data_IF_431503374090
#
_entry.id   IF_431503374090
#
_cell.length_a   1.000
_cell.length_b   1.000
_cell.length_c   1.000
_cell.angle_alpha   90.00
_cell.angle_beta   90.00
_cell.angle_gamma   90.00
#
_symmetry.space_group_name_H-M   'P 1'
#
loop_
_entity.id
_entity.type
_entity.pdbx_description
1 polymer ?
#
# COMPACT_ATOMS: atom_id res chain seq x y z
N UNK A 1 -2.27 91.61 -18.53
CA UNK A 1 -1.83 91.04 -17.65
C UNK A 1 -2.77 89.67 -17.83
N UNK A 2 -2.21 88.39 -18.53
CA UNK A 2 -2.71 87.33 -18.66
C UNK A 2 -2.16 86.71 -17.51
N UNK A 3 -3.17 85.96 -16.80
CA UNK A 3 -3.02 84.60 -16.01
C UNK A 3 -2.91 83.68 -16.04
N UNK A 4 -1.58 82.75 -16.81
CA UNK A 4 -2.00 81.31 -16.81
C UNK A 4 -2.08 79.99 -15.46
N UNK A 5 -2.69 79.78 -14.95
CA UNK A 5 -3.03 78.63 -14.51
C UNK A 5 -2.37 77.56 -15.03
N UNK A 6 -1.74 76.52 -14.00
CA UNK A 6 -0.97 75.78 -14.52
C UNK A 6 -1.88 74.64 -13.42
N UNK A 7 -2.31 73.91 -14.39
CA UNK A 7 -3.09 72.62 -13.62
C UNK A 7 -2.28 71.30 -13.31
N UNK A 8 -1.44 71.05 -12.35
CA UNK A 8 -1.03 70.12 -12.02
C UNK A 8 -2.05 69.08 -12.19
N UNK A 9 -1.56 67.92 -12.99
CA UNK A 9 -2.00 66.58 -13.14
C UNK A 9 -1.49 65.68 -11.56
N UNK A 10 -1.73 65.29 -10.89
CA UNK A 10 -1.07 64.49 -10.26
C UNK A 10 -1.32 62.79 -10.96
N UNK A 11 -0.59 62.47 -11.03
CA UNK A 11 -0.52 60.88 -12.15
C UNK A 11 -0.12 59.99 -10.25
N UNK A 12 -0.98 59.88 -9.63
CA UNK A 12 -1.10 58.93 -8.82
C UNK A 12 -0.86 56.93 -9.78
N UNK A 13 0.15 56.64 -9.33
CA UNK A 13 0.72 55.26 -9.83
C UNK A 13 -0.15 54.31 -9.55
N UNK A 14 -1.51 53.77 -10.29
CA UNK A 14 -2.64 52.83 -10.02
C UNK A 14 -1.55 51.60 -9.95
N UNK A 15 -1.10 51.12 -8.54
CA UNK A 15 -0.38 49.62 -8.50
C UNK A 15 -1.84 48.82 -8.59
N UNK A 16 -2.07 48.36 -9.78
CA UNK A 16 -2.50 47.08 -9.80
C UNK A 16 -2.02 45.87 -9.23
N UNK A 17 -2.47 45.97 -7.57
CA UNK A 17 -1.90 44.80 -6.67
C UNK A 17 -2.43 43.31 -7.26
N UNK A 18 -1.76 42.72 -8.47
CA UNK A 18 -1.65 40.91 -8.95
C UNK A 18 -1.79 40.65 -7.86
N UNK A 19 -2.77 39.94 -7.73
CA UNK A 19 -3.33 39.06 -6.50
C UNK A 19 -2.17 38.04 -6.60
N UNK A 20 -1.65 37.60 -5.34
CA UNK A 20 -0.58 36.13 -5.70
C UNK A 20 -1.44 35.03 -5.57
N UNK A 21 -0.50 34.32 -5.86
CA UNK A 21 -0.92 32.73 -6.23
C UNK A 21 -2.05 32.13 -4.62
N UNK A 22 -1.70 32.55 -4.06
CA UNK A 22 -2.21 32.12 -2.69
C UNK A 22 -3.01 32.97 -2.28
N UNK A 23 -3.15 34.03 -2.54
CA UNK A 23 -4.71 35.38 -2.73
C UNK A 23 -5.72 34.47 -3.31
N UNK A 24 -5.31 34.11 -5.09
CA UNK A 24 -6.31 33.46 -6.07
C UNK A 24 -6.70 31.95 -5.35
N UNK A 25 -5.79 31.17 -4.67
CA UNK A 25 -6.05 29.78 -3.68
C UNK A 25 -6.88 30.29 -2.79
N UNK A 26 -6.93 31.34 -1.59
CA UNK A 26 -8.02 31.75 -1.38
C UNK A 26 -9.39 32.32 -1.56
N UNK A 27 -9.31 32.62 -2.51
CA UNK A 27 -10.74 33.47 -3.43
C UNK A 27 -11.15 31.77 -3.86
N UNK A 28 -10.90 30.96 -4.41
CA UNK A 28 -11.00 29.55 -5.03
C UNK A 28 -11.43 28.43 -4.14
N UNK A 29 -11.12 28.34 -2.85
CA UNK A 29 -11.63 27.84 -1.48
C UNK A 29 -12.83 28.36 -1.26
N UNK A 30 -13.15 29.74 -1.14
CA UNK A 30 -14.11 30.15 -0.75
C UNK A 30 -15.59 30.07 -1.69
N UNK A 31 -14.94 29.86 -3.27
CA UNK A 31 -16.03 29.43 -4.13
C UNK A 31 -16.48 28.25 -4.49
N UNK A 32 -15.29 27.29 -4.03
CA UNK A 32 -15.49 25.89 -4.12
C UNK A 32 -16.36 25.75 -2.61
N UNK A 33 -16.62 25.96 -1.77
CA UNK A 33 -17.57 25.63 0.01
C UNK A 33 -18.74 26.16 -0.54
N UNK A 34 -19.22 27.10 -1.57
CA UNK A 34 -20.28 27.98 -2.23
C UNK A 34 -21.09 26.95 -3.38
N UNK A 35 -20.03 25.72 -3.67
CA UNK A 35 -20.67 24.57 -4.96
C UNK A 35 -21.54 23.80 -4.04
N UNK A 36 -22.20 23.67 -4.83
CA UNK A 36 -23.29 22.54 -4.08
C UNK A 36 -23.17 21.14 -4.03
N UNK A 37 -22.13 20.52 -4.83
CA UNK A 37 -21.35 19.48 -4.98
C UNK A 37 -20.50 19.29 -3.43
N UNK A 38 -19.96 20.42 -2.82
CA UNK A 38 -18.95 20.67 -1.93
C UNK A 38 -19.22 21.62 -0.38
N UNK A 39 -20.66 22.14 -0.97
CA UNK A 39 -21.02 22.56 0.56
C UNK A 39 -21.64 21.54 1.87
N UNK A 40 -21.15 20.30 1.80
CA UNK A 40 -21.35 19.48 3.14
C UNK A 40 -19.79 18.51 2.89
N UNK A 41 -18.90 19.09 1.88
CA UNK A 41 -17.89 18.44 2.00
C UNK A 41 -16.72 19.03 3.56
N UNK A 42 -16.45 17.90 3.88
CA UNK A 42 -14.99 18.06 4.62
C UNK A 42 -13.51 18.30 3.81
N UNK A 43 -13.28 19.75 3.48
CA UNK A 43 -12.14 20.47 2.90
C UNK A 43 -10.99 20.67 3.92
N UNK A 44 -9.75 19.84 3.63
CA UNK A 44 -8.89 19.83 4.82
C UNK A 44 -7.60 20.14 3.71
N UNK A 45 -6.70 21.31 3.87
CA UNK A 45 -5.41 22.18 2.81
C UNK A 45 -4.46 22.29 3.42
N UNK A 46 -3.40 22.05 3.19
CA UNK A 46 -1.95 22.32 4.03
C UNK A 46 -0.77 22.88 3.51
N UNK A 47 -0.42 23.71 3.07
CA UNK A 47 0.65 24.06 1.99
C UNK A 47 2.65 24.73 2.76
N UNK A 48 3.44 24.11 2.72
CA UNK A 48 4.47 24.66 3.57
C UNK A 48 5.52 24.83 2.83
N UNK A 49 6.13 26.18 2.82
CA UNK A 49 7.42 26.01 2.24
C UNK A 49 8.51 25.04 2.68
N UNK A 50 9.23 24.34 1.75
CA UNK A 50 10.05 23.39 2.28
C UNK A 50 11.27 23.95 2.98
N UNK A 51 11.84 25.15 2.92
CA UNK A 51 13.28 25.81 2.78
C UNK A 51 12.86 26.35 4.57
N UNK A 52 11.54 27.19 5.12
CA UNK A 52 11.40 28.01 5.75
C UNK A 52 10.45 27.21 7.40
N UNK A 53 9.61 26.24 6.50
CA UNK A 53 8.34 26.00 7.43
C UNK A 53 7.69 26.72 7.30
N UNK A 54 7.35 27.95 7.08
CA UNK A 54 6.35 28.80 7.05
C UNK A 54 5.20 28.25 6.33
N UNK A 55 4.16 28.09 7.12
CA UNK A 55 2.82 27.84 6.23
C UNK A 55 2.51 28.87 5.55
N UNK A 56 2.33 28.58 4.32
CA UNK A 56 1.97 29.41 3.26
C UNK A 56 0.28 29.83 3.05
N UNK A 57 -0.16 28.34 3.11
CA UNK A 57 -2.14 28.91 3.13
C UNK A 57 -2.45 27.36 3.92
N UNK A 58 -3.53 27.50 4.48
CA UNK A 58 -3.93 26.37 5.13
C UNK A 58 -5.67 26.18 5.31
N UNK A 59 -6.19 25.24 4.93
CA UNK A 59 -7.66 25.30 5.41
C UNK A 59 -8.22 24.33 6.02
N UNK A 60 -8.65 24.10 7.33
CA UNK A 60 -9.02 23.53 8.35
C UNK A 60 -7.89 22.40 8.46
N UNK A 61 -6.19 22.95 8.47
CA UNK A 61 -5.38 22.40 8.41
C UNK A 61 -5.51 20.74 10.06
N UNK A 62 -5.58 21.54 10.81
CA UNK A 62 -5.66 20.71 12.36
C UNK A 62 -6.75 19.58 12.00
N UNK A 63 -8.05 19.60 11.22
CA UNK A 63 -9.18 18.68 10.98
C UNK A 63 -8.62 17.43 10.70
N UNK A 64 -8.60 16.42 11.47
CA UNK A 64 -8.99 14.70 11.53
C UNK A 64 -9.31 14.19 10.41
N UNK A 65 -9.04 14.13 9.06
CA UNK A 65 -10.23 13.16 8.25
C UNK A 65 -9.48 11.64 7.67
N UNK A 66 -10.33 11.15 6.91
CA UNK A 66 -10.13 9.80 7.09
C UNK A 66 -8.86 10.34 5.67
N UNK A 67 -7.58 9.76 5.59
CA UNK A 67 -6.45 9.91 4.24
C UNK A 67 -6.53 8.96 3.56
N UNK A 68 -7.16 8.17 3.10
CA UNK A 68 -6.95 7.33 2.25
C UNK A 68 -5.79 6.71 1.75
N UNK A 69 -4.94 6.97 1.12
CA UNK A 69 -3.61 6.11 0.38
C UNK A 69 -2.79 7.11 0.81
N UNK A 70 -2.57 8.33 0.97
CA UNK A 70 -1.72 9.42 1.01
C UNK A 70 -1.11 9.32 2.28
N UNK A 71 -1.52 8.02 3.41
CA UNK A 71 -1.02 7.81 4.19
C UNK A 71 0.18 6.96 4.00
N UNK A 72 0.24 6.59 3.02
CA UNK A 72 1.70 5.97 2.61
C UNK A 72 2.80 6.63 2.81
N UNK A 73 2.54 8.42 2.60
CA UNK A 73 3.68 8.81 2.91
C UNK A 73 4.31 8.91 3.99
N UNK A 74 3.87 8.83 5.16
CA UNK A 74 3.96 9.03 6.61
C UNK A 74 4.28 7.75 6.86
N UNK A 75 4.08 6.41 6.31
CA UNK A 75 4.41 4.92 6.33
C UNK A 75 5.70 5.16 5.81
N UNK A 76 6.01 4.90 4.42
CA UNK A 76 6.93 4.33 3.76
C UNK A 76 8.12 5.60 4.16
N UNK A 77 7.76 6.85 4.68
CA UNK A 77 9.28 7.95 5.44
C UNK A 77 9.49 7.14 6.62
N UNK A 78 8.21 6.87 7.66
CA UNK A 78 9.03 6.05 8.80
C UNK A 78 9.70 4.32 8.43
N UNK A 79 9.32 4.04 7.62
CA UNK A 79 10.06 2.81 7.09
C UNK A 79 11.49 2.80 6.64
N UNK A 80 11.82 4.27 6.11
CA UNK A 80 12.75 4.56 5.87
C UNK A 80 14.25 5.10 7.02
N UNK A 81 13.55 5.52 7.82
CA UNK A 81 13.53 5.98 8.39
C UNK A 81 14.87 5.14 9.84
N UNK A 82 13.38 4.15 10.11
CA UNK A 82 13.58 3.31 10.87
C UNK A 82 14.64 1.99 10.35
N UNK A 83 14.33 1.83 8.88
CA UNK A 83 14.99 0.27 8.46
C UNK A 83 16.02 0.24 7.72
N UNK A 84 16.32 1.90 7.24
CA UNK A 84 17.32 1.87 6.40
C UNK A 84 16.97 1.47 4.78
N UNK A 85 17.41 2.52 3.86
CA UNK A 85 16.85 2.77 2.28
C UNK A 85 17.70 0.73 1.69
N UNK A 86 18.96 0.73 2.35
CA UNK A 86 18.78 -1.06 2.01
C UNK A 86 19.22 -1.82 2.80
N UNK A 87 17.86 -1.88 3.81
CA UNK A 87 17.10 -2.74 4.98
C UNK A 87 16.45 -3.96 3.66
N UNK A 88 16.67 -5.50 3.60
CA UNK A 88 16.18 -6.53 3.60
C UNK A 88 15.53 -6.77 4.35
N UNK A 89 14.58 -7.75 4.18
CA UNK A 89 13.85 -9.64 4.03
C UNK A 89 14.68 -10.59 4.26
N UNK A 90 14.90 -11.32 5.16
CA UNK A 90 15.50 -12.72 5.19
C UNK A 90 14.50 -13.25 5.13
N UNK A 91 14.22 -14.06 4.23
CA UNK A 91 13.22 -15.40 4.78
C UNK A 91 14.63 -16.63 4.95
N UNK A 92 15.06 -16.87 5.96
CA UNK A 92 15.64 -18.08 6.46
C UNK A 92 14.58 -19.45 6.35
N UNK A 93 15.38 -20.45 5.62
CA UNK A 93 15.31 -21.98 5.30
C UNK A 93 16.57 -22.98 5.86
N UNK A 94 15.87 -23.87 6.92
CA UNK A 94 16.86 -24.73 7.40
C UNK A 94 16.35 -26.16 7.42
N UNK A 95 17.30 -27.05 7.78
CA UNK A 95 17.10 -28.38 7.42
C UNK A 95 17.01 -29.38 8.78
N UNK A 96 16.37 -29.83 9.78
CA UNK A 96 16.66 -30.26 10.36
C UNK A 96 16.47 -31.99 10.85
N UNK A 97 17.69 -32.77 10.43
CA UNK A 97 17.53 -33.89 10.33
C UNK A 97 18.86 -34.75 10.35
N UNK A 98 18.65 -35.44 9.74
CA UNK A 98 20.09 -36.44 9.19
C UNK A 98 20.23 -36.56 7.84
N UNK A 99 21.08 -36.64 7.27
CA UNK A 99 21.33 -36.57 6.18
C UNK A 99 22.56 -38.09 5.82
N UNK A 100 21.85 -39.04 4.97
CA UNK A 100 22.66 -40.65 4.62
C UNK A 100 22.46 -40.85 3.63
N UNK A 101 23.64 -41.20 2.76
CA UNK A 101 23.10 -41.78 1.49
C UNK A 101 22.28 -40.75 0.11
N UNK A 102 22.85 -39.62 0.50
CA UNK A 102 22.07 -38.57 -0.24
C UNK A 102 20.72 -38.76 0.23
N UNK A 103 19.56 -39.01 1.44
CA UNK A 103 19.13 -39.10 1.84
C UNK A 103 18.90 -38.01 2.96
N UNK A 104 18.29 -37.04 2.84
CA UNK A 104 17.78 -36.07 4.37
C UNK A 104 16.13 -36.54 4.73
N UNK A 105 16.22 -37.18 5.96
CA UNK A 105 15.58 -37.32 6.69
C UNK A 105 15.41 -36.39 7.92
N UNK A 106 14.11 -35.47 7.96
CA UNK A 106 13.82 -34.65 8.66
C UNK A 106 12.90 -33.35 7.95
N UNK A 107 12.78 -32.53 8.81
CA UNK A 107 12.24 -30.93 8.76
C UNK A 107 12.66 -29.91 7.76
N UNK A 108 12.07 -29.59 7.05
CA UNK A 108 12.51 -28.07 6.07
C UNK A 108 11.88 -26.66 7.03
N UNK A 109 12.23 -26.32 7.56
CA UNK A 109 11.98 -25.16 8.54
C UNK A 109 12.12 -23.67 7.83
N UNK A 110 10.57 -23.23 7.36
CA UNK A 110 10.83 -21.76 6.77
C UNK A 110 10.68 -20.61 7.82
N UNK A 111 11.55 -19.56 8.25
CA UNK A 111 11.21 -18.76 8.83
C UNK A 111 10.32 -17.37 8.19
N UNK A 112 9.54 -17.52 8.31
CA UNK A 112 8.36 -15.78 7.79
C UNK A 112 9.48 -14.96 8.56
N UNK A 113 9.90 -13.68 7.58
CA UNK A 113 10.07 -12.35 7.91
C UNK A 113 9.44 -11.29 7.60
N UNK A 114 7.76 -12.00 7.37
CA UNK A 114 7.15 -10.29 7.01
C UNK A 114 7.17 -9.90 5.44
N UNK A 115 8.17 -9.98 4.58
CA UNK A 115 8.38 -10.07 3.43
C UNK A 115 7.59 -9.91 2.38
N UNK A 116 6.58 -8.77 2.16
CA UNK A 116 5.57 -8.37 0.99
C UNK A 116 5.78 -8.90 -0.67
N UNK A 117 7.38 -9.17 -0.55
CA UNK A 117 7.92 -9.30 -2.04
C UNK A 117 8.04 -10.78 -2.51
N UNK A 118 7.76 -11.73 -1.53
CA UNK A 118 8.58 -13.12 -1.54
C UNK A 118 7.33 -13.83 -2.92
N UNK A 119 8.18 -13.96 -3.99
CA UNK A 119 7.34 -14.65 -4.63
C UNK A 119 6.41 -13.71 -5.81
N UNK A 120 7.03 -12.26 -5.92
CA UNK A 120 6.28 -11.29 -6.54
C UNK A 120 6.79 -11.25 -7.88
N UNK A 121 6.42 -10.99 -9.00
CA UNK A 121 6.72 -11.28 -10.39
C UNK A 121 7.39 -9.45 -10.86
N UNK A 122 7.36 -8.85 -9.83
CA UNK A 122 7.79 -7.15 -9.61
C UNK A 122 9.57 -7.46 -9.68
N UNK A 123 9.82 -7.96 -9.06
CA UNK A 123 11.23 -8.17 -9.01
C UNK A 123 12.04 -9.50 -9.19
N UNK A 124 13.05 -9.65 -10.06
CA UNK A 124 13.71 -10.62 -10.59
C UNK A 124 14.36 -11.43 -9.78
N UNK A 125 14.69 -11.21 -8.45
CA UNK A 125 15.39 -11.55 -7.42
C UNK A 125 14.41 -12.11 -6.48
N UNK A 126 12.98 -11.97 -6.34
CA UNK A 126 12.12 -12.86 -5.49
C UNK A 126 10.80 -13.85 -6.33
N UNK A 127 10.94 -13.59 -7.80
CA UNK A 127 10.37 -14.42 -8.71
C UNK A 127 10.48 -16.35 -8.26
N UNK A 128 9.06 -16.63 -8.20
CA UNK A 128 9.05 -18.32 -8.07
C UNK A 128 10.40 -19.03 -7.99
N UNK A 129 10.41 -19.26 -9.82
CA UNK A 129 11.19 -20.31 -10.32
C UNK A 129 12.54 -19.81 -9.83
N UNK A 130 12.89 -18.41 -9.69
CA UNK A 130 14.56 -17.83 -9.12
C UNK A 130 14.39 -18.85 -7.55
N UNK A 131 13.46 -18.41 -6.47
CA UNK A 131 13.24 -19.27 -5.18
C UNK A 131 13.59 -20.55 -5.23
N UNK A 132 12.50 -21.10 -6.13
CA UNK A 132 13.10 -22.93 -6.56
C UNK A 132 14.01 -23.40 -6.33
N UNK A 133 14.57 -22.37 -7.70
CA UNK A 133 15.97 -23.14 -8.17
C UNK A 133 17.23 -22.89 -7.43
N UNK A 134 17.35 -21.95 -6.51
CA UNK A 134 18.28 -21.30 -5.60
C UNK A 134 17.45 -22.66 -4.51
N UNK A 135 16.34 -22.78 -3.91
CA UNK A 135 16.18 -24.03 -2.52
C UNK A 135 17.01 -25.55 -3.13
N UNK A 136 16.48 -25.81 -3.85
CA UNK A 136 16.90 -27.11 -4.80
C UNK A 136 18.36 -27.30 -4.86
N UNK A 137 18.79 -26.18 -5.30
CA UNK A 137 20.58 -26.52 -5.16
C UNK A 137 20.85 -26.11 -4.52
N UNK A 138 20.78 -25.48 -3.00
CA UNK A 138 21.11 -25.45 -1.93
C UNK A 138 21.10 -26.74 -1.18
N UNK A 139 19.83 -27.80 -1.26
CA UNK A 139 19.57 -28.88 -0.79
C UNK A 139 20.45 -29.69 -1.68
N UNK A 140 20.52 -29.98 -2.96
CA UNK A 140 21.94 -30.74 -3.52
C UNK A 140 23.04 -30.71 -3.07
N UNK A 141 23.69 -29.21 -2.51
CA UNK A 141 25.10 -29.24 -2.15
C UNK A 141 24.81 -29.51 -0.44
N UNK A 142 24.14 -29.46 0.34
CA UNK A 142 24.03 -30.12 1.08
C UNK A 142 23.73 -32.08 1.36
N UNK A 143 24.13 -32.71 0.30
CA UNK A 143 23.90 -33.85 -0.46
C UNK A 143 22.15 -34.50 -0.39
N UNK A 144 21.38 -34.01 -0.29
CA UNK A 144 20.45 -33.91 -0.32
C UNK A 144 19.40 -33.78 -1.61
N UNK A 145 19.30 -35.33 -2.20
CA UNK A 145 18.68 -35.61 -3.76
C UNK A 145 17.07 -36.08 -3.26
N UNK A 146 16.91 -36.58 -2.34
CA UNK A 146 15.50 -37.35 -1.51
C UNK A 146 15.61 -36.61 -0.09
N UNK A 147 14.33 -36.32 0.14
CA UNK A 147 13.90 -35.84 1.13
C UNK A 147 12.51 -36.48 1.94
N UNK A 148 13.15 -37.03 2.70
CA UNK A 148 11.98 -38.04 3.91
C UNK A 148 11.69 -37.04 4.75
N UNK A 149 10.62 -36.74 4.92
CA UNK A 149 10.18 -35.44 6.20
C UNK A 149 8.70 -34.26 5.86
N UNK A 150 8.61 -33.35 6.67
CA UNK A 150 7.81 -32.48 6.54
C UNK A 150 8.16 -30.91 6.16
N UNK A 151 7.32 -30.50 5.55
CA UNK A 151 7.36 -28.93 5.54
C UNK A 151 6.86 -28.36 6.77
N UNK A 152 7.82 -27.19 7.51
CA UNK A 152 7.16 -26.31 8.69
C UNK A 152 7.26 -24.91 8.59
N UNK A 153 6.41 -24.16 8.47
CA UNK A 153 6.58 -22.51 8.61
C UNK A 153 6.09 -22.01 10.29
N UNK A 154 7.56 -21.43 10.26
CA UNK A 154 7.83 -20.42 11.71
C UNK A 154 7.11 -19.33 11.39
N UNK A 155 5.85 -18.87 12.35
CA UNK A 155 4.83 -17.32 11.72
C UNK A 155 4.86 -16.87 12.89
N UNK A 156 5.70 -16.64 14.19
CA UNK A 156 5.73 -15.98 15.25
C UNK A 156 6.37 -14.42 15.34
N UNK A 157 6.74 -14.12 13.90
CA UNK A 157 6.90 -12.39 13.76
C UNK A 157 5.92 -11.55 14.19
N UNK A 158 4.91 -11.87 13.85
CA UNK A 158 3.82 -10.78 14.32
C UNK A 158 3.00 -11.66 15.20
N UNK A 159 2.36 -10.78 15.98
CA UNK A 159 1.25 -10.70 17.18
C UNK A 159 -0.11 -11.04 17.51
N UNK A 160 -0.05 -9.94 16.24
CA UNK A 160 -2.13 -10.18 15.60
C UNK A 160 -2.27 -10.86 14.41
N UNK A 161 -3.62 -10.62 14.45
CA UNK A 161 -4.06 -11.43 13.08
C UNK A 161 -3.34 -10.76 11.82
N UNK A 162 -3.21 -11.88 10.22
CA UNK A 162 -3.59 -11.19 9.19
C UNK A 162 -4.00 -10.11 8.83
N UNK A 163 -5.61 -9.76 8.69
CA UNK A 163 -6.32 -9.35 8.08
C UNK A 163 -6.89 -8.10 9.67
N UNK A 164 -6.47 -6.96 9.10
CA UNK A 164 -7.08 -5.82 10.05
C UNK A 164 -8.15 -5.78 10.39
N UNK A 165 -8.80 -5.60 11.41
CA UNK A 165 -10.24 -6.00 12.02
C UNK A 165 -10.97 -4.51 11.64
N UNK A 166 -10.34 -3.43 10.90
CA UNK A 166 -10.82 -2.16 10.90
C UNK A 166 -11.46 -2.04 9.61
N UNK A 167 -10.60 -2.91 8.64
CA UNK A 167 -11.40 -3.23 7.19
C UNK A 167 -12.75 -3.48 6.88
N UNK A 168 -12.78 -2.99 5.78
CA UNK A 168 -14.31 -3.88 5.40
C UNK A 168 -14.91 -4.75 5.35
N UNK A 169 -15.89 -5.63 5.33
CA UNK A 169 -16.03 -7.41 4.99
C UNK A 169 -15.46 -6.96 3.64
N UNK A 170 -15.96 -6.14 2.88
CA UNK A 170 -16.40 -5.93 1.67
C UNK A 170 -15.08 -5.90 0.72
N UNK A 171 -13.88 -5.61 1.62
CA UNK A 171 -12.68 -5.07 0.85
C UNK A 171 -11.65 -6.15 1.00
N UNK A 172 -11.69 -7.14 2.09
CA UNK A 172 -10.80 -8.18 2.76
C UNK A 172 -10.34 -9.48 1.55
N UNK A 173 -11.41 -9.77 1.09
CA UNK A 173 -10.93 -10.82 -0.34
C UNK A 173 -10.56 -10.28 -1.29
N UNK A 174 -10.64 -9.24 -1.75
CA UNK A 174 -10.12 -8.25 -2.96
C UNK A 174 -8.88 -7.94 -2.46
N UNK A 175 -7.34 -8.00 -3.57
CA UNK A 175 -6.30 -8.02 -3.79
C UNK A 175 -5.51 -6.79 -2.75
N UNK A 176 -6.23 -5.48 -3.06
CA UNK A 176 -6.08 -4.21 -2.02
C UNK A 176 -6.28 -4.63 -0.53
N UNK A 177 -7.07 -5.77 -0.07
CA UNK A 177 -7.37 -5.95 1.26
C UNK A 177 -6.59 -7.13 1.47
N UNK A 178 -6.08 -7.80 0.86
CA UNK A 178 -4.88 -8.87 1.59
C UNK A 178 -4.14 -8.56 2.99
N UNK A 179 -4.21 -9.66 3.70
CA UNK A 179 -3.57 -9.56 4.60
C UNK A 179 -2.02 -9.86 4.73
N UNK A 180 -1.26 -9.63 5.63
CA UNK A 180 0.05 -9.16 5.93
C UNK A 180 0.29 -10.26 6.89
N UNK A 181 0.97 -11.37 7.11
CA UNK A 181 1.69 -12.86 7.22
C UNK A 181 3.02 -12.43 7.25
N UNK A 182 3.73 -13.13 8.83
CA UNK A 182 4.81 -13.30 8.93
C UNK A 182 5.44 -14.32 7.18
N UNK A 183 4.43 -15.25 6.61
CA UNK A 183 4.87 -15.57 4.91
C UNK A 183 3.77 -14.92 4.69
N UNK A 184 4.56 -14.30 3.55
CA UNK A 184 3.52 -13.64 2.00
C UNK A 184 4.30 -14.75 0.57
N UNK A 185 3.36 -14.59 0.13
CA UNK A 185 3.29 -15.33 -0.92
C UNK A 185 2.69 -14.65 -2.05
N UNK A 186 3.40 -14.20 -3.48
CA UNK A 186 2.82 -14.13 -4.42
C UNK A 186 2.11 -12.51 -4.46
N UNK A 187 2.59 -11.81 -3.82
CA UNK A 187 1.99 -10.18 -3.04
C UNK A 187 0.71 -10.65 -2.16
N UNK A 188 0.20 -12.21 -1.84
CA UNK A 188 -0.76 -12.58 -1.21
C UNK A 188 -2.28 -12.35 -2.26
N UNK A 189 -1.86 -12.50 -3.33
CA UNK A 189 -3.08 -12.43 -4.70
C UNK A 189 -2.96 -12.95 -5.24
N UNK A 190 -3.81 -13.49 -6.35
CA UNK A 190 -3.97 -14.44 -7.35
C UNK A 190 -5.35 -13.81 -8.39
N UNK A 191 -5.46 -14.22 -9.53
CA UNK A 191 -6.22 -13.73 -10.46
C UNK A 191 -6.91 -15.23 -10.93
N UNK A 192 -8.42 -14.09 -11.20
CA UNK A 192 -9.36 -14.92 -11.64
C UNK A 192 -10.01 -14.25 -12.84
N UNK A 193 -10.26 -15.25 -13.76
CA UNK A 193 -11.05 -14.68 -15.12
C UNK A 193 -12.33 -15.48 -14.95
N UNK A 194 -13.15 -14.77 -15.51
CA UNK A 194 -14.79 -14.54 -15.22
C UNK A 194 -15.56 -14.68 -17.16
N UNK A 195 -16.24 -16.05 -17.36
CA UNK A 195 -16.86 -15.62 -18.37
C UNK A 195 -18.48 -15.28 -18.78
N UNK A 196 -19.48 -15.20 -18.94
CA UNK A 196 -20.65 -14.52 -18.96
C UNK A 196 -21.22 -16.63 -18.89
N UNK A 197 -22.30 -16.98 -18.42
CA UNK A 197 -22.48 -18.23 -18.28
C UNK A 197 -24.38 -18.01 -18.04
N UNK A 198 -24.96 -18.13 -19.48
CA UNK A 198 -26.65 -17.93 -18.76
C UNK A 198 -26.59 -16.60 -18.33
N UNK A 199 -27.61 -16.20 -17.34
CA UNK A 199 -27.45 -14.96 -16.83
C UNK A 199 -26.60 -14.76 -15.57
N UNK A 200 -25.45 -15.60 -15.48
CA UNK A 200 -24.46 -15.11 -14.70
C UNK A 200 -23.41 -15.22 -15.04
N UNK A 201 -22.06 -15.81 -14.52
CA UNK A 201 -21.07 -15.73 -14.41
C UNK A 201 -19.96 -17.18 -13.82
N UNK A 202 -19.35 -17.49 -14.80
CA UNK A 202 -18.76 -18.74 -14.25
C UNK A 202 -17.19 -18.76 -14.24
N UNK A 203 -16.36 -18.91 -12.99
CA UNK A 203 -14.92 -19.63 -13.11
C UNK A 203 -13.66 -19.74 -14.16
N UNK A 204 -13.64 -19.36 -15.15
CA UNK A 204 -12.66 -20.02 -15.86
C UNK A 204 -11.57 -20.33 -15.63
N UNK A 205 -10.88 -19.47 -15.53
CA UNK A 205 -9.33 -19.77 -15.01
C UNK A 205 -9.07 -19.29 -13.55
N UNK A 206 -8.09 -19.70 -12.89
CA UNK A 206 -7.50 -19.23 -11.74
C UNK A 206 -6.69 -19.35 -11.34
N UNK A 207 -5.23 -18.74 -11.05
CA UNK A 207 -3.87 -18.58 -11.20
C UNK A 207 -3.29 -19.11 -9.42
N UNK A 208 -4.61 -19.42 -8.89
CA UNK A 208 -4.07 -19.81 -7.58
C UNK A 208 -4.47 -21.89 -7.36
N UNK A 209 -4.55 -22.06 -8.87
CA UNK A 209 -4.79 -23.57 -8.44
C UNK A 209 -5.87 -23.79 -7.68
N UNK A 210 -7.02 -22.83 -7.03
CA UNK A 210 -8.33 -24.13 -6.94
C UNK A 210 -9.14 -24.11 -8.30
N UNK A 211 -10.41 -24.77 -7.34
CA UNK A 211 -11.17 -25.44 -7.94
C UNK A 211 -12.60 -24.93 -8.20
N UNK A 212 -12.90 -24.25 -9.66
CA UNK A 212 -13.42 -23.51 -10.62
C UNK A 212 -14.62 -23.71 -9.92
N UNK A 213 -15.43 -24.84 -9.63
CA UNK A 213 -16.57 -25.01 -9.45
C UNK A 213 -16.42 -24.95 -7.90
N UNK A 214 -15.83 -25.21 -7.33
CA UNK A 214 -16.72 -25.85 -5.66
C UNK A 214 -15.67 -24.52 -4.60
N UNK A 215 -14.84 -23.88 -4.98
CA UNK A 215 -14.26 -23.17 -4.18
C UNK A 215 -14.84 -21.72 -4.39
N UNK A 216 -15.43 -21.23 -5.26
CA UNK A 216 -16.25 -19.77 -5.85
C UNK A 216 -17.76 -19.70 -6.09
N UNK A 217 -18.07 -19.46 -5.42
CA UNK A 217 -19.80 -19.08 -5.68
C UNK A 217 -19.54 -17.49 -6.16
N UNK A 218 -20.81 -17.76 -7.49
CA UNK A 218 -20.51 -16.74 -8.13
C UNK A 218 -21.63 -15.77 -8.28
N UNK A 219 -22.55 -15.28 -7.32
CA UNK A 219 -23.29 -14.15 -7.67
C UNK A 219 -23.52 -12.99 -8.36
N UNK A 220 -23.03 -12.68 -9.49
CA UNK A 220 -22.76 -11.26 -10.21
C UNK A 220 -24.27 -11.64 -11.26
N UNK A 221 -24.49 -10.46 -11.42
CA UNK A 221 -25.59 -9.86 -12.31
C UNK A 221 -25.00 -9.13 -13.02
N UNK A 222 -25.75 -9.54 -14.76
CA UNK A 222 -25.64 -8.55 -15.73
C UNK A 222 -25.86 -7.35 -15.75
N UNK A 223 -25.07 -6.94 -15.71
CA UNK A 223 -25.10 -5.06 -15.84
C UNK A 223 -24.82 -4.40 -17.21
N UNK A 224 -25.15 -3.92 -18.25
CA UNK A 224 -24.22 -2.75 -19.08
C UNK A 224 -23.39 -1.78 -18.22
N UNK A 225 -22.35 -1.93 -19.14
CA UNK A 225 -21.64 -0.58 -18.32
C UNK A 225 -20.87 -0.99 -17.26
N UNK A 226 -21.57 -2.05 -16.87
CA UNK A 226 -20.57 -2.18 -15.11
C UNK A 226 -19.09 -2.88 -15.67
N UNK A 227 -18.22 -2.94 -14.81
CA UNK A 227 -16.71 -3.12 -15.02
C UNK A 227 -16.32 -4.15 -13.73
N UNK A 228 -15.19 -4.49 -13.50
CA UNK A 228 -14.20 -5.60 -12.17
C UNK A 228 -14.85 -4.38 -10.77
N UNK A 229 -14.78 -3.15 -11.37
CA UNK A 229 -15.18 -2.10 -10.00
C UNK A 229 -16.20 -2.20 -9.85
N UNK A 230 -17.17 -2.91 -9.84
CA UNK A 230 -18.75 -2.74 -9.44
C UNK A 230 -18.55 -4.51 -9.08
N UNK A 231 -17.62 -5.34 -8.69
CA UNK A 231 -17.69 -6.60 -8.47
C UNK A 231 -16.80 -6.55 -7.11
N UNK A 232 -17.28 -7.62 -6.21
CA UNK A 232 -16.54 -7.69 -5.09
C UNK A 232 -16.45 -9.26 -4.40
N UNK A 233 -15.11 -9.51 -3.88
CA UNK A 233 -15.28 -10.55 -3.45
C UNK A 233 -15.11 -10.97 -2.01
N UNK A 234 -15.43 -11.47 -1.12
CA UNK A 234 -15.49 -12.02 -0.54
C UNK A 234 -15.71 -13.28 0.60
N UNK A 235 -14.46 -13.47 1.62
CA UNK A 235 -14.58 -14.61 2.20
C UNK A 235 -15.80 -15.47 2.70
N UNK A 236 -15.74 -16.65 2.41
CA UNK A 236 -17.05 -17.67 3.08
C UNK A 236 -16.65 -18.24 4.03
N UNK A 237 -16.97 -18.16 5.29
CA UNK A 237 -16.75 -18.87 6.36
C UNK A 237 -17.66 -20.40 6.40
N UNK A 238 -18.94 -20.44 6.03
CA UNK A 238 -20.27 -21.26 6.35
C UNK A 238 -20.37 -21.78 5.07
N UNK A 239 -20.21 -21.71 4.09
CA UNK A 239 -20.58 -22.10 2.57
C UNK A 239 -19.96 -23.27 1.95
N UNK A 240 -20.01 -24.07 1.27
CA UNK A 240 -19.70 -24.56 0.38
C UNK A 240 -18.43 -24.04 -0.60
N UNK A 241 -17.78 -22.87 -0.81
CA UNK A 241 -17.03 -22.20 -1.58
C UNK A 241 -16.20 -21.14 -0.47
N UNK A 242 -15.04 -21.37 -0.84
CA UNK A 242 -13.83 -20.09 -0.30
C UNK A 242 -14.16 -18.60 -0.60
N UNK A 243 -14.70 -18.41 -1.46
CA UNK A 243 -14.72 -16.98 -2.15
C UNK A 243 -16.21 -16.92 -2.60
N UNK A 244 -16.79 -15.79 -2.61
CA UNK A 244 -18.09 -15.57 -3.02
C UNK A 244 -18.17 -14.08 -3.37
N UNK A 245 -18.48 -14.04 -5.19
CA UNK A 245 -18.19 -12.59 -6.21
C UNK A 245 -19.30 -12.44 -6.56
N UNK A 246 -19.55 -11.15 -5.41
CA UNK A 246 -20.96 -10.17 -5.67
C UNK A 246 -21.06 -9.08 -6.15
N UNK A 247 -22.19 -8.77 -6.72
CA UNK A 247 -22.27 -7.57 -7.32
C UNK A 247 -23.10 -7.34 -8.92
N UNK A 248 -22.36 -6.54 -9.74
CA UNK A 248 -22.26 -6.10 -10.94
C UNK A 248 -21.63 -6.57 -12.37
N UNK A 249 -21.61 -6.86 -13.46
CA UNK A 249 -20.80 -7.20 -14.38
C UNK A 249 -21.47 -6.97 -15.46
N UNK A 250 -20.30 -6.39 -16.48
CA UNK A 250 -21.17 -6.23 -18.07
C UNK A 250 -20.99 -7.73 -19.06
N UNK A 251 -21.65 -8.32 -19.50
CA UNK A 251 -21.65 -9.48 -19.89
C UNK A 251 -21.58 -9.00 -21.63
N UNK A 252 -21.16 -8.08 -21.52
CA UNK A 252 -20.32 -7.79 -23.62
C UNK A 252 -18.88 -8.32 -23.68
N UNK A 253 -18.11 -8.18 -22.83
CA UNK A 253 -16.80 -8.58 -22.72
C UNK A 253 -16.86 -10.45 -22.29
N UNK A 254 -16.11 -10.68 -23.43
CA UNK A 254 -15.61 -12.34 -23.58
C UNK A 254 -15.49 -12.84 -22.25
N UNK A 255 -14.37 -12.69 -21.92
CA UNK A 255 -13.81 -12.74 -20.75
C UNK A 255 -13.19 -11.30 -19.65
N UNK A 256 -13.42 -11.59 -18.11
CA UNK A 256 -13.43 -10.58 -17.59
C UNK A 256 -12.10 -11.08 -16.25
N UNK A 257 -11.23 -10.24 -16.35
CA UNK A 257 -10.00 -10.58 -15.21
C UNK A 257 -10.43 -9.81 -13.77
N UNK A 258 -10.07 -10.83 -12.80
CA UNK A 258 -10.18 -10.07 -10.97
C UNK A 258 -9.12 -10.50 -10.40
N UNK A 259 -8.75 -9.35 -9.54
CA UNK A 259 -7.75 -9.88 -8.39
C UNK A 259 -7.98 -10.14 -6.78
N UNK A 260 -7.80 -10.85 -6.17
CA UNK A 260 -8.02 -11.46 -5.27
C UNK A 260 -7.33 -11.59 -4.03
N UNK A 261 -7.59 -11.81 -2.90
CA UNK A 261 -6.41 -12.08 -1.68
C UNK A 261 -6.44 -13.11 -1.50
N UNK A 262 -5.55 -14.12 -1.12
CA UNK A 262 -5.11 -15.18 -0.94
C UNK A 262 -5.99 -15.44 0.63
N UNK A 263 -6.16 -16.23 0.53
CA UNK A 263 -6.72 -16.68 2.25
C UNK A 263 -5.57 -17.18 3.43
N UNK A 264 -5.01 -17.70 3.02
CA UNK A 264 -3.73 -18.76 3.55
C UNK A 264 -2.92 -18.60 2.48
N UNK A 265 -1.81 -17.67 2.40
CA UNK A 265 -0.15 -17.71 1.36
C UNK A 265 0.56 -18.87 2.31
N UNK A 266 0.36 -18.80 3.17
CA UNK A 266 1.65 -19.77 3.89
C UNK A 266 1.40 -21.23 3.28
N UNK A 267 -0.15 -21.68 3.98
CA UNK A 267 -0.77 -22.92 3.10
C UNK A 267 -0.47 -22.85 1.24
N UNK A 268 -0.49 -21.94 0.87
CA UNK A 268 -0.98 -22.05 -0.86
C UNK A 268 0.95 -21.96 -1.07
N UNK A 269 1.97 -21.23 -0.62
CA UNK A 269 3.25 -21.88 -0.51
C UNK A 269 3.83 -23.21 -0.61
N UNK A 270 3.41 -23.68 0.99
CA UNK A 270 3.83 -24.98 1.30
C UNK A 270 3.12 -25.98 0.46
N UNK A 271 1.74 -25.75 -0.32
CA UNK A 271 1.29 -26.67 -1.82
C UNK A 271 2.55 -26.77 -2.51
N UNK A 272 2.65 -25.21 -3.29
CA UNK A 272 3.64 -25.09 -4.57
C UNK A 272 4.73 -25.81 -4.07
N UNK A 273 5.49 -25.67 -3.18
CA UNK A 273 6.76 -26.08 -2.88
C UNK A 273 7.07 -27.40 -2.90
N UNK A 274 5.55 -28.29 -2.35
CA UNK A 274 5.88 -30.04 -1.81
C UNK A 274 5.47 -30.44 -3.41
N UNK A 275 4.68 -29.71 -4.32
CA UNK A 275 4.77 -29.96 -5.80
C UNK A 275 5.71 -29.89 -6.24
N UNK A 276 6.73 -28.79 -5.99
CA UNK A 276 8.13 -28.59 -6.82
C UNK A 276 9.17 -29.64 -6.31
N UNK A 277 9.34 -30.25 -4.53
CA UNK A 277 10.16 -31.17 -4.41
C UNK A 277 9.64 -32.26 -4.59
N UNK A 278 8.61 -32.81 -5.17
CA UNK A 278 8.10 -33.95 -5.40
C UNK A 278 8.40 -34.10 -6.55
N UNK A 279 8.37 -32.54 -7.85
CA UNK A 279 8.99 -33.10 -8.99
C UNK A 279 10.76 -33.23 -9.49
N UNK A 280 11.17 -32.61 -8.13
CA UNK A 280 12.86 -32.03 -8.70
C UNK A 280 13.74 -32.86 -7.57
N UNK A 281 12.69 -33.66 -6.53
CA UNK A 281 13.46 -34.45 -5.36
C UNK A 281 12.33 -35.51 -4.98
N UNK A 282 12.89 -36.77 -4.58
CA UNK A 282 12.18 -37.97 -4.18
C UNK A 282 11.67 -37.18 -2.84
N UNK A 283 10.34 -36.55 -2.97
CA UNK A 283 9.69 -35.82 -1.59
C UNK A 283 8.83 -37.45 -0.98
N UNK A 284 9.05 -37.72 0.36
CA UNK A 284 8.17 -38.54 0.96
C UNK A 284 7.66 -37.48 2.12
N UNK A 285 6.53 -37.25 1.86
CA UNK A 285 5.90 -36.56 3.54
C UNK A 285 6.02 -37.85 4.87
N UNK A 286 6.57 -37.01 5.80
CA UNK A 286 6.94 -38.26 7.20
C UNK A 286 6.98 -37.59 8.26
N UNK A 287 6.15 -37.41 8.98
CA UNK A 287 5.75 -36.29 10.34
C UNK A 287 6.83 -37.22 11.56
N UNK A 288 7.61 -38.01 11.37
CA UNK A 288 8.71 -37.88 12.45
C UNK A 288 9.24 -37.01 13.02
N UNK A 289 9.62 -36.48 14.32
CA UNK A 289 10.07 -35.66 14.92
C UNK A 289 11.49 -35.85 15.16
N UNK A 290 12.86 -35.17 14.79
CA UNK A 290 14.13 -35.30 14.76
C UNK A 290 14.75 -34.21 15.64
N UNK A 291 15.57 -35.17 16.89
CA UNK A 291 16.26 -34.13 18.11
C UNK A 291 17.35 -33.40 17.47
N UNK A 292 17.91 -33.17 15.86
CA UNK A 292 19.28 -32.80 15.55
C UNK A 292 18.87 -31.46 15.93
N UNK A 293 20.48 -30.28 15.78
CA UNK A 293 20.68 -29.54 15.39
C UNK A 293 20.14 -28.68 14.02
N UNK A 294 19.24 -27.51 13.54
CA UNK A 294 19.66 -27.12 12.28
C UNK A 294 20.20 -26.58 12.14
N UNK A 295 20.07 -26.95 10.32
CA UNK A 295 21.47 -26.33 9.58
C UNK A 295 20.45 -25.76 8.64
N UNK A 296 21.46 -24.42 8.06
CA UNK A 296 21.03 -23.39 7.09
C UNK A 296 21.27 -24.40 6.12
N UNK A 297 20.06 -23.92 5.16
CA UNK A 297 19.88 -24.45 3.81
C UNK A 297 20.18 -23.54 2.83
N UNK A 298 19.45 -22.21 3.12
CA UNK A 298 19.64 -20.97 2.00
C UNK A 298 19.01 -20.10 2.77
N UNK A 299 18.72 -18.91 2.19
CA UNK A 299 18.50 -17.28 3.20
C UNK A 299 17.79 -16.95 1.27
N UNK A 300 16.28 -16.70 1.76
CA UNK A 300 15.69 -15.94 0.10
C UNK A 300 15.79 -14.31 0.61
N UNK A 301 16.67 -13.03 -0.11
CA UNK A 301 16.58 -12.39 0.28
C UNK A 301 15.50 -11.32 -0.45
N UNK A 302 14.95 -10.16 -0.04
CA UNK A 302 14.10 -9.11 -0.88
C UNK A 302 14.96 -8.32 -1.49
N UNK A 303 14.45 -7.62 -2.24
CA UNK A 303 14.63 -6.23 -3.01
C UNK A 303 15.40 -5.23 -1.87
N UNK A 304 16.17 -4.43 -1.95
CA UNK A 304 15.94 -3.37 -0.61
C UNK A 304 15.02 -2.66 -0.67
N UNK A 305 14.71 -2.08 0.56
CA UNK A 305 13.35 -1.46 1.15
C UNK A 305 13.26 -0.46 0.01
N UNK A 306 14.37 0.59 -0.36
CA UNK A 306 14.11 1.56 -1.70
C UNK A 306 13.10 1.19 -2.79
N UNK A 307 13.43 0.39 -3.18
CA UNK A 307 13.26 -0.69 -4.38
C UNK A 307 11.45 -0.87 -3.81
N UNK A 308 11.30 -1.21 -2.55
CA UNK A 308 9.65 -2.18 -1.93
C UNK A 308 9.42 -0.54 -1.98
N UNK A 309 9.90 0.60 -1.19
CA UNK A 309 8.82 2.22 -0.92
C UNK A 309 8.06 2.49 -2.47
N UNK A 310 9.43 2.53 -3.66
CA UNK A 310 8.94 2.71 -4.55
C UNK A 310 7.80 2.26 -5.21
N UNK A 311 7.32 0.74 -5.14
CA UNK A 311 6.46 0.30 -5.61
C UNK A 311 5.49 0.48 -4.82
N UNK A 312 5.66 0.48 -3.48
CA UNK A 312 4.48 0.91 -2.75
C UNK A 312 3.57 2.50 -2.66
N UNK A 313 4.22 3.40 -3.13
CA UNK A 313 3.79 4.33 -3.56
C UNK A 313 2.90 4.37 -4.80
N UNK A 314 4.11 4.15 -6.13
CA UNK A 314 3.90 3.62 -7.16
C UNK A 314 2.33 3.28 -7.95
N UNK A 315 1.83 2.22 -6.63
CA UNK A 315 1.55 1.00 -6.90
C UNK A 315 0.21 0.88 -5.70
N UNK A 316 0.47 2.15 -5.03
CA UNK A 316 -0.32 2.01 -4.05
C UNK A 316 -0.68 0.81 -3.09
N UNK A 317 0.28 0.02 -3.19
CA UNK A 317 0.58 -1.15 -2.54
C UNK A 317 0.24 -0.65 -1.24
N UNK A 318 -1.04 -1.80 -0.57
CA UNK A 318 -1.61 -1.12 0.47
C UNK A 318 -0.22 -2.63 1.54
N UNK A 319 -0.44 -4.12 1.24
CA UNK A 319 0.43 -4.97 1.55
C UNK A 319 1.65 -4.63 1.96
N UNK A 320 2.48 -3.97 0.83
CA UNK A 320 3.71 -3.26 1.76
C UNK A 320 3.72 -2.01 2.67
N UNK A 321 2.91 -1.22 2.71
CA UNK A 321 2.61 -0.29 3.85
C UNK A 321 2.46 -1.17 5.16
N UNK A 322 1.25 -2.24 5.11
CA UNK A 322 1.23 -2.70 6.55
C UNK A 322 2.60 -3.68 6.55
N UNK A 323 3.29 -4.19 5.47
CA UNK A 323 4.41 -4.98 6.11
C UNK A 323 5.77 -4.34 6.69
N UNK A 324 5.46 -2.86 6.52
CA UNK A 324 6.33 -1.77 6.98
C UNK A 324 6.51 -1.30 8.30
N UNK A 325 4.96 -1.12 8.29
CA UNK A 325 4.68 -0.97 9.71
C UNK A 325 4.85 -2.01 10.46
N UNK A 326 4.36 -3.35 10.48
CA UNK A 326 4.74 -4.40 11.37
C UNK A 326 6.26 -4.93 11.54
N UNK A 327 6.80 -4.20 10.58
CA UNK A 327 8.24 -4.99 10.17
C UNK A 327 9.11 -3.75 11.14
N UNK A 328 8.69 -2.50 11.13
CA UNK A 328 9.37 -1.24 11.86
C UNK A 328 9.42 -1.87 13.52
N UNK A 329 7.93 -2.32 13.61
CA UNK A 329 7.58 -2.92 15.10
C UNK A 329 8.51 -4.00 15.21
N UNK A 330 8.73 -4.88 14.66
CA UNK A 330 9.40 -6.43 14.63
C UNK A 330 11.12 -6.10 15.31
N UNK A 331 11.52 -4.83 14.49
CA UNK A 331 12.97 -4.44 14.47
C UNK A 331 12.92 -4.07 15.78
N UNK A 332 12.05 -2.76 16.35
CA UNK A 332 12.20 -2.38 17.00
C UNK A 332 12.19 -2.89 18.78
N UNK A 333 11.12 -3.76 18.73
CA UNK A 333 10.38 -4.66 19.96
C UNK A 333 10.27 -6.28 19.96
N UNK A 334 11.25 -7.17 18.88
CA UNK A 334 11.69 -8.15 18.56
C UNK A 334 10.35 -9.19 17.61
N UNK A 335 8.86 -8.59 18.13
CA UNK A 335 7.63 -8.88 17.45
C UNK A 335 6.94 -7.74 17.09
N UNK A 336 6.27 -7.79 15.72
CA UNK A 336 5.40 -7.04 15.50
C UNK A 336 4.23 -6.79 15.59
N UNK A 337 3.22 -5.78 15.32
CA UNK A 337 1.77 -5.79 15.41
C UNK A 337 1.19 -4.24 14.55
N UNK A 338 0.09 -4.19 14.25
CA UNK A 338 -0.49 -2.64 14.12
C UNK A 338 -0.37 -1.83 15.10
N UNK A 339 -0.66 -1.82 16.25
CA UNK A 339 -0.73 -1.07 17.36
C UNK A 339 0.51 -0.23 17.61
N UNK A 340 1.67 -1.53 17.73
CA UNK A 340 3.27 -0.92 18.13
C UNK A 340 4.01 -0.30 17.36
N UNK A 341 3.84 -1.16 15.78
CA UNK A 341 3.70 0.00 14.56
C UNK A 341 3.71 1.42 14.54
N UNK A 342 2.21 1.63 14.30
CA UNK A 342 1.55 3.17 14.61
C UNK A 342 1.96 4.03 15.71
N UNK A 343 2.45 3.08 16.62
CA UNK A 343 2.70 4.18 17.96
C UNK A 343 4.32 4.35 17.69
N UNK A 344 4.86 3.39 17.25
CA UNK A 344 6.83 3.98 16.59
C UNK A 344 6.34 5.35 15.11
N UNK A 345 5.31 5.13 13.79
CA UNK A 345 5.09 6.34 13.37
C UNK A 345 5.09 7.26 13.91
N UNK A 346 3.79 7.35 14.80
CA UNK A 346 3.37 8.77 15.62
C UNK A 346 4.66 9.57 16.70
N UNK A 347 5.83 8.66 17.05
CA UNK A 347 7.13 8.73 18.00
C UNK A 347 8.14 9.32 16.81
N UNK A 348 8.05 9.00 15.52
CA UNK A 348 8.96 9.78 14.68
C UNK A 348 8.34 10.92 14.30
N UNK A 349 6.76 11.08 14.06
CA UNK A 349 6.91 12.63 13.74
C UNK A 349 6.67 13.19 15.54
N UNK A 350 6.27 12.75 16.66
CA UNK A 350 6.53 13.58 17.76
C UNK A 350 7.93 14.02 17.62
N UNK A 351 8.93 13.26 17.65
CA UNK A 351 10.49 13.75 17.94
C UNK A 351 10.52 14.57 16.78
N UNK A 352 9.54 14.65 15.76
CA UNK A 352 10.28 16.20 14.94
C UNK A 352 9.61 17.41 15.92
N UNK A 353 8.68 17.26 16.85
CA UNK A 353 7.64 18.61 17.12
C UNK A 353 6.22 18.63 16.55
N UNK A 354 6.02 17.56 16.08
CA UNK A 354 4.90 17.47 15.14
C UNK A 354 3.55 16.95 16.25
N UNK A 355 2.56 17.74 16.04
CA UNK A 355 1.62 17.77 16.86
C UNK A 355 0.54 16.11 16.17
N UNK A 356 0.44 15.19 17.22
CA UNK A 356 0.12 13.70 16.98
C UNK A 356 -0.93 13.51 18.04
N UNK A 357 -1.52 14.60 18.55
CA UNK A 357 -3.06 14.68 19.65
C UNK A 357 -3.98 14.39 18.49
N UNK A 358 -5.14 13.38 18.53
CA UNK A 358 -6.38 13.84 18.00
C UNK A 358 -5.79 12.66 16.86
N UNK A 359 -5.28 12.37 16.61
CA UNK A 359 -4.65 11.42 15.75
C UNK A 359 -4.75 10.08 15.48
N UNK A 360 -5.89 9.41 15.07
CA UNK A 360 -6.17 7.89 15.33
C UNK A 360 -6.00 6.81 14.12
N UNK A 361 -4.98 6.03 13.59
CA UNK A 361 -4.87 5.41 13.03
C UNK A 361 -5.14 3.75 12.85
N UNK A 362 -5.44 3.04 12.56
CA UNK A 362 -5.86 1.32 12.56
C UNK A 362 -5.13 0.66 11.27
N UNK A 363 -4.71 1.28 10.38
CA UNK A 363 -3.69 0.76 9.63
C UNK A 363 -2.56 1.43 9.35
N UNK A 364 -1.93 1.19 8.21
CA UNK A 364 -0.55 2.06 7.83
C UNK A 364 -0.72 2.55 5.99
N UNK A 365 -1.95 1.99 5.63
CA UNK A 365 -1.95 2.15 4.17
C UNK A 365 -3.24 2.89 3.86
N UNK A 366 -4.10 3.06 4.73
CA UNK A 366 -4.82 4.14 4.51
C UNK A 366 -6.59 3.31 4.18
N UNK A 367 -6.67 2.02 4.15
CA UNK A 367 -7.77 1.10 3.64
C UNK A 367 -8.93 1.31 4.87
N UNK A 368 -8.48 1.51 6.21
CA UNK A 368 -9.58 1.42 7.62
C UNK A 368 -10.33 2.69 7.16
N UNK A 369 -11.74 3.00 7.20
CA UNK A 369 -12.43 4.14 7.20
C UNK A 369 -12.40 4.83 8.75
N UNK A 370 -12.15 4.48 9.52
CA UNK A 370 -11.84 5.07 10.73
C UNK A 370 -10.30 5.68 10.94
N UNK A 371 -9.45 5.65 9.99
CA UNK A 371 -8.12 6.15 10.26
C UNK A 371 -8.59 8.07 9.94
N UNK A 372 -8.14 8.87 10.96
CA UNK A 372 -8.26 9.69 11.02
C UNK A 372 -6.68 10.97 11.47
N UNK A 373 -6.52 11.47 10.37
CA UNK A 373 -4.89 12.06 10.45
C UNK A 373 -5.15 13.49 10.27
N UNK A 374 -4.53 14.55 9.99
CA UNK A 374 -4.42 15.62 9.94
C UNK A 374 -3.45 16.20 8.33
N UNK A 375 -3.80 17.36 7.64
CA UNK A 375 -3.15 17.72 6.39
C UNK A 375 -1.71 18.31 7.14
N UNK A 376 -1.99 18.77 8.49
CA UNK A 376 -1.18 19.65 8.92
C UNK A 376 -0.14 18.50 9.51
N UNK A 377 -0.19 17.30 9.62
CA UNK A 377 0.93 15.97 10.43
C UNK A 377 1.64 16.00 8.88
N UNK A 378 0.72 15.92 8.18
CA UNK A 378 1.27 15.14 6.66
C UNK A 378 2.32 16.08 5.69
N UNK A 379 1.65 17.23 5.48
CA UNK A 379 2.50 18.27 5.46
C UNK A 379 3.93 18.42 5.94
N UNK A 380 3.98 18.82 7.38
CA UNK A 380 4.89 18.41 8.13
C UNK A 380 6.05 17.48 7.97
N UNK A 381 5.02 16.48 8.11
CA UNK A 381 6.39 15.38 7.91
C UNK A 381 7.19 15.14 6.37
N UNK A 382 6.74 15.51 5.00
CA UNK A 382 6.97 16.07 3.96
C UNK A 382 7.86 16.74 4.03
N UNK A 383 8.10 17.98 4.96
CA UNK A 383 8.64 19.46 5.12
C UNK A 383 10.23 18.74 5.63
N UNK A 384 10.18 17.57 6.81
CA UNK A 384 10.81 17.10 7.48
C UNK A 384 11.93 15.65 6.34
N UNK A 385 10.87 15.57 6.08
CA UNK A 385 11.80 14.43 5.08
C UNK A 385 12.56 15.08 4.25
N UNK A 386 12.72 16.19 3.43
CA UNK A 386 13.77 17.30 2.65
C UNK A 386 14.99 16.82 3.03
N UNK A 387 15.14 16.98 4.63
CA UNK A 387 16.79 17.01 5.27
C UNK A 387 17.13 15.66 5.78
N UNK A 388 16.17 14.66 4.94
CA UNK A 388 16.91 13.22 5.13
C UNK A 388 18.11 12.67 4.45
N UNK A 389 18.69 11.90 4.68
CA UNK A 389 19.62 11.21 3.73
C UNK A 389 18.97 10.15 2.45
N UNK A 390 18.01 9.62 3.27
CA UNK A 390 17.01 8.75 2.20
C UNK A 390 16.04 9.48 1.24
N UNK A 391 15.99 11.11 1.56
CA UNK A 391 14.94 11.87 0.63
C UNK A 391 15.20 11.87 -0.86
N UNK A 392 16.02 11.64 -1.42
CA UNK A 392 16.20 11.42 -3.12
C UNK A 392 15.11 9.85 -3.11
N UNK A 393 15.59 8.96 -2.15
CA UNK A 393 14.73 7.98 -2.55
C UNK A 393 13.27 7.99 -2.61
N UNK A 394 12.91 8.45 -1.24
CA UNK A 394 11.37 8.54 -0.87
C UNK A 394 10.63 9.46 -2.43
N UNK A 395 11.49 10.83 -2.51
CA UNK A 395 11.39 11.65 -3.45
C UNK A 395 10.58 10.59 -4.84
N UNK A 396 11.47 9.83 -5.43
CA UNK A 396 11.17 9.28 -6.62
C UNK A 396 10.44 8.12 -6.42
N UNK A 397 9.80 8.06 -5.52
CA UNK A 397 9.04 7.01 -5.32
C UNK A 397 7.45 7.47 -5.37
N UNK A 398 7.11 8.58 -5.25
CA UNK A 398 6.40 9.20 -5.49
C UNK A 398 5.60 9.25 -6.79
N UNK A 399 4.90 8.94 -7.44
CA UNK A 399 3.62 9.12 -8.51
C UNK A 399 3.88 10.70 -9.47
N UNK A 400 4.23 11.01 -10.02
CA UNK A 400 3.86 12.22 -10.78
C UNK A 400 2.62 12.12 -11.31
N UNK A 401 2.10 12.92 -10.44
CA UNK A 401 0.04 13.16 -11.21
C UNK A 401 0.23 14.88 -11.34
N UNK A 402 -0.51 15.14 -12.34
CA UNK A 402 -0.82 16.75 -12.86
C UNK A 402 0.75 17.21 -12.28
N UNK A 403 1.86 16.67 -13.41
CA UNK A 403 3.22 17.25 -13.61
C UNK A 403 3.80 17.09 -11.88
N UNK A 404 3.00 17.04 -10.75
CA UNK A 404 3.73 16.98 -9.22
C UNK A 404 4.29 15.24 -8.61
N UNK A 405 5.10 15.31 -8.31
CA UNK A 405 5.80 14.38 -7.21
C UNK A 405 4.85 14.08 -5.87
N UNK A 406 3.35 13.38 -6.30
CA UNK A 406 2.20 13.79 -5.36
C UNK A 406 1.92 12.22 -5.04
N UNK A 407 1.89 11.66 -4.03
CA UNK A 407 0.86 10.35 -3.53
C UNK A 407 -0.78 10.54 -3.86
N UNK A 408 -1.32 9.73 -4.62
CA UNK A 408 -3.15 10.18 -4.53
C UNK A 408 -3.79 9.05 -3.07
N UNK A 409 -4.89 9.25 -2.87
CA UNK A 409 -5.98 8.48 -2.44
C UNK A 409 -7.31 8.68 -2.25
N UNK A 410 -7.77 7.58 -2.79
CA UNK A 410 -8.91 7.07 -3.23
C UNK A 410 -9.73 5.92 -1.73
N UNK A 411 -10.81 6.70 -1.03
CA UNK A 411 -11.82 5.40 -0.01
C UNK A 411 -13.00 6.44 -0.46
N UNK A 412 -14.06 5.17 -0.25
CA UNK A 412 -15.60 5.87 -0.03
C UNK A 412 -15.56 7.27 -0.11
N UNK A 413 -16.03 8.03 -0.53
CA UNK A 413 -16.62 9.43 -0.22
C UNK A 413 -15.17 10.40 0.17
N UNK A 414 -13.57 9.85 -0.01
CA UNK A 414 -13.01 10.93 0.23
C UNK A 414 -11.77 10.66 -1.20
N UNK A 415 -11.36 11.62 -1.46
CA UNK A 415 -9.85 12.05 -2.49
C UNK A 415 -9.34 12.79 -1.89
N UNK A 416 -7.74 12.43 -1.53
CA UNK A 416 -7.08 13.33 -1.38
C UNK A 416 -5.33 13.03 -1.75
N UNK A 417 -4.64 14.17 -1.84
CA UNK A 417 -3.24 13.94 -2.47
C UNK A 417 -2.35 14.48 -1.77
N UNK A 418 -0.93 14.20 -1.26
CA UNK A 418 0.05 15.11 -0.73
C UNK A 418 1.12 14.46 -1.34
N UNK A 419 2.09 16.09 -1.45
CA UNK A 419 3.69 15.76 -2.18
C UNK A 419 4.20 16.74 -1.92
N UNK A 420 4.84 17.06 -3.42
CA UNK A 420 5.57 18.39 -3.30
C UNK A 420 5.41 19.33 -4.72
N UNK A 421 5.35 20.69 -4.50
CA UNK A 421 4.72 21.80 -5.74
C UNK A 421 6.12 22.54 -5.37
N UNK A 422 6.34 22.86 -6.84
CA UNK A 422 7.10 24.18 -7.05
C UNK A 422 6.24 25.22 -7.52
N UNK A 423 6.54 26.30 -6.55
CA UNK A 423 5.33 27.54 -6.66
C UNK A 423 6.00 28.41 -8.08
N UNK A 424 4.55 29.15 -8.59
CA UNK A 424 4.91 30.39 -9.63
C UNK A 424 6.08 31.53 -9.22
N UNK A 425 6.02 31.89 -8.03
CA UNK A 425 7.62 32.38 -7.49
C UNK A 425 8.70 32.25 -7.03
N UNK A 426 8.73 30.62 -7.46
CA UNK A 426 10.24 29.49 -7.85
C UNK A 426 10.67 29.18 -6.09
N UNK A 427 9.80 29.27 -5.10
CA UNK A 427 9.95 28.38 -3.71
C UNK A 427 9.16 27.22 -3.94
N UNK A 428 10.29 26.21 -3.49
CA UNK A 428 9.35 24.96 -2.99
C UNK A 428 8.46 24.53 -2.00
N UNK A 429 7.94 24.09 -2.44
CA UNK A 429 6.77 23.70 -0.99
C UNK A 429 6.13 22.28 -0.95
N UNK A 430 5.78 21.80 0.00
CA UNK A 430 4.83 20.70 0.16
C UNK A 430 3.89 20.57 0.72
N UNK A 431 2.27 19.67 0.10
CA UNK A 431 1.29 19.91 0.51
C UNK A 431 0.80 18.59 0.90
N UNK A 432 -0.49 18.61 1.43
CA UNK A 432 -1.34 17.97 1.66
C UNK A 432 -2.91 18.38 1.21
N UNK A 433 -3.61 17.62 0.65
CA UNK A 433 -4.99 17.73 0.76
C UNK A 433 -5.89 17.15 0.85
N UNK A 434 -6.73 16.90 1.84
CA UNK A 434 -8.37 16.11 1.60
C UNK A 434 -9.38 16.75 1.40
N UNK A 435 -10.07 16.01 0.63
CA UNK A 435 -11.65 16.29 0.20
C UNK A 435 -12.68 15.32 0.86
N UNK A 436 -13.58 15.27 1.72
CA UNK A 436 -14.35 14.14 1.95
C UNK A 436 -15.54 14.49 1.74
N UNK A 437 -16.58 13.56 1.83
CA UNK A 437 -18.19 13.97 1.78
C UNK A 437 -18.72 14.65 0.40
N UNK A 438 -18.15 14.73 -0.30
CA UNK A 438 -17.94 15.24 -1.59
C UNK A 438 -19.86 14.65 -2.25
N UNK A 439 -20.74 15.32 -2.81
CA UNK A 439 -21.70 14.71 -3.48
C UNK A 439 -21.37 14.60 -5.25
N UNK A 440 -20.66 15.21 -5.93
CA UNK A 440 -20.16 14.71 -7.29
C UNK A 440 -19.36 13.42 -7.76
N UNK A 441 -19.15 13.26 -8.82
CA UNK A 441 -18.68 11.95 -9.12
C UNK A 441 -16.94 12.09 -8.65
N UNK A 442 -16.13 10.99 -8.40
CA UNK A 442 -14.87 10.70 -8.04
C UNK A 442 -14.05 11.93 -9.00
N UNK A 443 -14.06 11.64 -10.21
CA UNK A 443 -13.70 12.24 -11.67
C UNK A 443 -13.81 13.96 -11.53
N UNK A 444 -15.39 14.43 -10.88
CA UNK A 444 -15.06 15.74 -10.80
C UNK A 444 -14.45 16.10 -9.53
N UNK A 445 -14.77 15.44 -8.63
CA UNK A 445 -13.43 16.15 -7.21
C UNK A 445 -12.20 15.93 -7.86
N UNK A 446 -11.41 14.86 -8.35
CA UNK A 446 -10.34 14.75 -8.96
C UNK A 446 -9.85 16.42 -9.50
N UNK A 447 -10.78 16.47 -10.81
CA UNK A 447 -10.31 17.54 -11.47
C UNK A 447 -10.59 18.82 -10.57
N UNK A 448 -11.31 19.21 -9.94
CA UNK A 448 -11.64 20.18 -8.89
C UNK A 448 -10.60 20.57 -8.21
N UNK A 449 -9.39 19.20 -7.85
CA UNK A 449 -8.77 19.26 -7.04
C UNK A 449 -7.60 19.81 -7.44
N UNK A 450 -7.53 19.49 -9.07
CA UNK A 450 -6.02 19.32 -9.66
C UNK A 450 -5.88 21.08 -10.27
N UNK A 451 -7.33 21.98 -10.05
CA UNK A 451 -7.63 22.80 -10.44
C UNK A 451 -6.94 23.80 -9.51
N UNK A 452 -7.57 23.68 -8.63
CA UNK A 452 -6.57 24.43 -7.37
C UNK A 452 -5.33 24.25 -7.00
N UNK A 453 -4.46 23.20 -7.48
CA UNK A 453 -3.15 23.04 -6.94
C UNK A 453 -2.49 23.80 -8.93
N UNK A 454 -3.47 23.79 -9.59
CA UNK A 454 -3.04 24.27 -10.80
C UNK A 454 -2.88 26.07 -10.26
N UNK A 455 -3.31 26.80 -9.62
CA UNK A 455 -3.22 28.21 -9.41
C UNK A 455 -1.93 28.36 -8.84
N UNK A 456 -0.74 27.33 -8.03
CA UNK A 456 0.22 27.64 -7.00
C UNK A 456 1.58 27.24 -8.51
N UNK A 457 1.01 26.37 -9.20
CA UNK A 457 2.52 26.10 -10.25
C UNK A 457 2.27 27.17 -11.58
#
# INVERSE_FOLDING_TARGET
MKKILYLLFSLLPFVSNAQTPIDKLHTAFETLEKETSYQQAAISFTLIDTKTGKVLFDKNKNRALASASILKTFTTASALHYLGEEFRYHTNITFKGRIHNHIGSGQLIIYGSGDPSLGSDRFEETQPELIKKQLISALHKMGIDTLKGNIRIVSNLFTDEGINKAWLEEDIANYYGAGIYPLNWKENKFEISMTPSGNSFAISHNSAGYNNQTDFCVELIPKDGATTEDAFAFFEKNKSCRYAIRGVLSNKEKVQSMQLARLDPAVDFTNELTSLLQDELYFQQNDSVYASPEKNVTTILSPPLSKLVYWCNQKSLNLYAEAFCKTIAAHRHKKGSWTTGITDMLQFAAARNIQTNGIALKDACGLAPENKITTSLLAQMLRHNVKETWYPVFYESLPVINDLHMKSGYIGGTRSYAGYINLKDGRNACFAFILHNYSCTPKEAKLKMFELLDLLK
#
